data_IF_634015444071
#
_entry.id   IF_634015444071
#
_cell.length_a   1.000
_cell.length_b   1.000
_cell.length_c   1.000
_cell.angle_alpha   90.00
_cell.angle_beta   90.00
_cell.angle_gamma   90.00
#
_symmetry.space_group_name_H-M   'P 1'
#
loop_
_entity.id
_entity.type
_entity.pdbx_description
1 polymer ?
#
# COMPACT_ATOMS: atom_id res chain seq x y z
N UNK A 1 -27.58 8.77 -23.41
CA UNK A 1 -27.35 7.38 -23.06
C UNK A 1 -25.78 6.65 -23.21
N UNK A 2 -25.06 7.09 -24.42
CA UNK A 2 -24.07 6.08 -24.98
C UNK A 2 -23.00 7.32 -24.22
N UNK A 3 -23.00 8.33 -23.50
CA UNK A 3 -22.04 8.82 -22.52
C UNK A 3 -21.77 8.41 -21.18
N UNK A 4 -22.38 7.63 -20.90
CA UNK A 4 -22.51 7.25 -19.25
C UNK A 4 -21.45 6.02 -19.80
N UNK A 5 -21.49 5.23 -20.76
CA UNK A 5 -21.15 4.29 -21.08
C UNK A 5 -19.42 4.38 -21.30
N UNK A 6 -19.33 5.45 -21.76
CA UNK A 6 -17.86 5.43 -22.14
C UNK A 6 -17.28 6.04 -20.80
N UNK A 7 -17.87 6.99 -19.94
CA UNK A 7 -17.54 7.32 -18.67
C UNK A 7 -16.97 6.32 -17.64
N UNK A 8 -18.13 5.64 -17.59
CA UNK A 8 -18.14 3.94 -16.73
C UNK A 8 -16.80 2.94 -17.17
N UNK A 9 -16.33 2.89 -18.48
CA UNK A 9 -15.48 2.25 -19.17
C UNK A 9 -13.83 2.90 -18.59
N UNK A 10 -13.93 4.16 -18.31
CA UNK A 10 -12.98 4.70 -18.61
C UNK A 10 -12.73 4.73 -16.54
N UNK A 11 -13.50 5.22 -16.23
CA UNK A 11 -13.46 4.48 -14.77
C UNK A 11 -13.30 3.13 -13.83
N UNK A 12 -13.66 2.24 -14.38
CA UNK A 12 -12.79 0.56 -14.66
C UNK A 12 -11.68 0.59 -15.03
N UNK A 13 -11.00 1.12 -16.28
CA UNK A 13 -9.76 1.13 -16.38
C UNK A 13 -9.00 1.92 -15.09
N UNK A 14 -9.44 2.95 -15.22
CA UNK A 14 -8.63 3.83 -13.81
C UNK A 14 -8.29 2.96 -12.72
N UNK A 15 -9.39 2.20 -12.29
CA UNK A 15 -9.34 1.62 -10.99
C UNK A 15 -8.76 0.19 -10.88
N UNK A 16 -8.55 -0.53 -12.11
CA UNK A 16 -8.03 -1.65 -12.54
C UNK A 16 -6.12 -1.09 -12.63
N UNK A 17 -6.21 -0.33 -13.23
CA UNK A 17 -4.64 0.37 -13.22
C UNK A 17 -4.37 1.08 -11.51
N UNK A 18 -4.83 1.68 -11.07
CA UNK A 18 -5.04 2.07 -9.83
C UNK A 18 -4.59 0.60 -8.90
N UNK A 19 -5.42 -0.42 -8.62
CA UNK A 19 -5.11 -2.01 -8.15
C UNK A 19 -3.78 -2.34 -8.51
N UNK A 20 -3.35 -2.11 -9.95
CA UNK A 20 -1.84 -2.76 -10.38
C UNK A 20 -0.83 -2.25 -9.78
N UNK A 21 -0.97 -0.63 -10.00
CA UNK A 21 0.05 0.24 -9.26
C UNK A 21 0.48 0.44 -8.00
N UNK A 22 -0.76 -0.05 -7.19
CA UNK A 22 -0.50 -0.03 -5.50
C UNK A 22 0.07 -1.01 -4.85
N UNK A 23 0.22 -1.92 -5.69
CA UNK A 23 1.12 -3.06 -5.27
C UNK A 23 2.78 -3.19 -5.56
N UNK A 24 3.13 -2.73 -6.90
CA UNK A 24 4.91 -2.29 -7.01
C UNK A 24 4.80 -0.87 -6.06
N UNK A 25 4.08 0.41 -5.51
CA UNK A 25 4.53 1.16 -4.99
C UNK A 25 4.47 0.93 -3.40
N UNK A 26 3.26 -0.01 -2.91
CA UNK A 26 3.58 -0.82 -1.68
C UNK A 26 4.99 -1.45 -1.31
N UNK A 27 5.31 -1.86 -2.17
CA UNK A 27 7.01 -2.80 -2.43
C UNK A 27 7.72 -2.12 -2.49
N UNK A 28 8.08 -1.54 -3.51
CA UNK A 28 8.93 0.00 -3.61
C UNK A 28 9.12 0.44 -2.07
N UNK A 29 8.11 1.08 -1.61
CA UNK A 29 8.03 1.88 -0.01
C UNK A 29 8.71 0.87 0.87
N UNK A 30 8.00 -0.04 1.32
CA UNK A 30 8.58 -1.12 1.78
C UNK A 30 9.80 -0.97 2.13
N UNK A 31 11.01 -1.53 0.66
CA UNK A 31 12.10 -1.79 0.50
C UNK A 31 12.98 -0.79 0.72
N UNK A 32 12.77 0.75 0.49
CA UNK A 32 12.89 2.03 0.42
C UNK A 32 13.45 2.31 2.18
N UNK A 33 12.39 2.11 2.72
CA UNK A 33 12.28 2.02 4.02
C UNK A 33 13.17 1.12 5.38
N UNK A 34 13.12 0.27 4.88
CA UNK A 34 14.17 -1.16 5.23
C UNK A 34 15.68 -0.51 4.49
N UNK A 35 15.85 -0.41 3.99
CA UNK A 35 17.40 0.57 3.15
C UNK A 35 17.37 1.54 4.23
N UNK A 36 16.73 2.39 4.83
CA UNK A 36 16.66 3.53 5.53
C UNK A 36 17.16 2.89 6.74
N UNK A 37 16.71 1.75 7.01
CA UNK A 37 17.19 1.38 8.42
C UNK A 37 16.18 1.54 9.69
N UNK A 38 14.48 0.94 9.03
CA UNK A 38 13.40 1.05 9.70
C UNK A 38 13.13 -0.07 9.90
N UNK A 39 12.54 -0.67 10.50
CA UNK A 39 12.08 -2.28 11.05
C UNK A 39 10.59 -1.92 11.26
N UNK A 40 10.39 -3.53 10.61
CA UNK A 40 8.83 -3.35 11.10
C UNK A 40 8.68 -4.11 12.07
N UNK A 41 7.39 -3.30 12.74
CA UNK A 41 7.12 -4.15 14.03
C UNK A 41 5.97 -5.41 13.35
N UNK A 42 6.30 -6.32 14.85
CA UNK A 42 5.32 -7.84 14.86
C UNK A 42 4.05 -7.63 14.52
N UNK A 43 3.20 -7.82 13.50
CA UNK A 43 2.12 -8.08 13.24
C UNK A 43 1.23 -9.02 14.16
N UNK A 44 0.48 -8.67 14.79
CA UNK A 44 -0.59 -9.34 16.28
C UNK A 44 -1.89 -9.90 14.95
N UNK A 45 -2.13 -9.33 14.17
CA UNK A 45 -3.45 -9.75 13.26
C UNK A 45 -2.94 -9.36 11.98
N UNK A 46 -3.12 -10.39 10.70
CA UNK A 46 -3.22 -9.54 9.37
C UNK A 46 -3.97 -8.24 9.08
N UNK A 47 -4.85 -8.45 9.58
CA UNK A 47 -5.71 -6.92 9.13
C UNK A 47 -4.95 -5.83 10.41
N UNK A 48 -3.85 -5.85 10.61
CA UNK A 48 -2.63 -4.66 11.63
C UNK A 48 -2.67 -4.12 10.25
N UNK A 49 -2.38 -2.72 10.18
CA UNK A 49 -1.34 -1.89 9.53
C UNK A 49 0.24 -2.64 10.10
N UNK A 50 0.83 -2.10 8.94
CA UNK A 50 2.12 -2.18 8.65
C UNK A 50 2.93 -0.96 9.28
N UNK A 51 3.36 -1.22 10.61
CA UNK A 51 4.53 -0.05 11.27
C UNK A 51 5.20 -0.37 11.01
N UNK A 52 6.08 0.97 10.95
CA UNK A 52 7.67 0.72 10.63
C UNK A 52 8.73 2.15 11.44
N UNK A 53 9.34 1.41 12.51
CA UNK A 53 10.34 2.29 13.26
C UNK A 53 11.75 1.96 13.48
N UNK A 54 12.05 2.87 13.39
CA UNK A 54 14.14 2.88 13.72
C UNK A 54 14.14 2.06 14.62
N UNK A 55 13.74 2.22 15.93
CA UNK A 55 13.63 1.29 17.21
C UNK A 55 12.69 0.48 17.83
N UNK A 56 12.93 -0.69 17.65
CA UNK A 56 12.00 -1.55 18.49
C UNK A 56 10.88 -1.78 19.43
N UNK A 57 11.93 -0.87 20.16
CA UNK A 57 11.63 -0.44 21.45
C UNK A 57 10.07 0.79 21.32
N UNK A 58 10.10 1.44 20.23
CA UNK A 58 8.48 1.94 19.91
C UNK A 58 7.55 1.48 19.40
N UNK A 59 7.92 -0.03 19.45
CA UNK A 59 6.93 -0.96 18.88
C UNK A 59 5.61 -1.03 20.22
N UNK A 60 4.61 -0.29 20.17
CA UNK A 60 3.64 -0.15 20.95
C UNK A 60 2.76 -1.86 20.97
N UNK A 61 2.83 -2.36 21.93
CA UNK A 61 2.26 -3.58 22.39
C UNK A 61 0.86 -3.43 22.07
#
# INVERSE_FOLDING_TARGET
MKYNKLIMRGLLYLSIIGLFISFPVSFAVNIYLLDNGYKTCNKISWMSPTTYVKELSLCGR
#
